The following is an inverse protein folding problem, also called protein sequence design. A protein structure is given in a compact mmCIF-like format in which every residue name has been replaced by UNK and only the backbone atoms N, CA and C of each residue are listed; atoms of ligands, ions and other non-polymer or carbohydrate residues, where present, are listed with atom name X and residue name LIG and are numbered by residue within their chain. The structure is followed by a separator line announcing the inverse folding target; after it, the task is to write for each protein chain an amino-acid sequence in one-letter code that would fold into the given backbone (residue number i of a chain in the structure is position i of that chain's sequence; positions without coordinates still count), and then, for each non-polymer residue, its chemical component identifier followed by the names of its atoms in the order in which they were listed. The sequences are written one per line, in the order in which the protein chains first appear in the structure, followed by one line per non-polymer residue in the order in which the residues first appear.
data_IF_698465749845
#
_entry.id   IF_698465749845
#
_cell.length_a   1.000
_cell.length_b   1.000
_cell.length_c   1.000
_cell.angle_alpha   90.00
_cell.angle_beta   90.00
_cell.angle_gamma   90.00
#
_symmetry.space_group_name_H-M   'P 1'
#
loop_
_entity.id
_entity.type
_entity.pdbx_description
1 polymer ?
#
# COMPACT_ATOMS: atom_id res chain seq x y z
N UNK A 1 18.38 2.49 4.27
CA UNK A 1 18.96 3.83 5.09
C UNK A 1 18.05 4.87 4.93
N UNK A 2 17.55 5.08 5.47
CA UNK A 2 16.30 6.41 5.77
C UNK A 2 16.84 7.52 6.14
N UNK A 3 16.91 8.89 5.05
CA UNK A 3 17.81 10.21 5.64
C UNK A 3 16.48 11.45 5.51
N UNK A 4 16.68 12.38 5.60
CA UNK A 4 15.93 14.01 4.95
C UNK A 4 15.69 13.75 3.68
N UNK A 5 16.31 13.23 3.00
CA UNK A 5 15.61 13.51 1.13
C UNK A 5 15.21 12.60 0.87
N UNK A 6 14.73 11.36 2.28
CA UNK A 6 13.59 10.59 1.54
C UNK A 6 12.45 11.36 1.21
N UNK A 7 11.54 10.91 0.08
CA UNK A 7 10.30 11.40 -0.08
C UNK A 7 9.21 10.45 -0.02
N UNK A 8 9.11 9.13 -0.52
CA UNK A 8 8.54 8.23 -0.90
C UNK A 8 9.37 7.11 -0.42
N UNK A 9 8.38 5.89 -0.23
CA UNK A 9 8.59 4.41 0.40
C UNK A 9 7.55 3.38 -0.69
N UNK A 10 8.33 2.98 -1.17
CA UNK A 10 7.10 1.86 -2.06
C UNK A 10 7.37 0.50 -1.49
N UNK A 11 6.30 -0.37 -1.35
CA UNK A 11 6.33 -1.61 -0.89
C UNK A 11 5.35 -2.65 -1.79
N UNK A 12 5.78 -3.48 -2.56
CA UNK A 12 4.61 -4.28 -2.86
C UNK A 12 4.11 -4.98 -1.66
N UNK A 13 2.96 -5.74 -1.62
CA UNK A 13 2.26 -6.68 -0.46
C UNK A 13 2.93 -7.09 0.59
N UNK A 14 3.45 -7.09 2.07
CA UNK A 14 3.50 -7.81 2.86
C UNK A 14 2.64 -8.75 3.30
N UNK A 15 2.89 -9.79 2.83
CA UNK A 15 1.81 -11.03 4.35
C UNK A 15 1.44 -10.87 5.59
N UNK A 16 2.91 -10.24 5.59
CA UNK A 16 3.23 -9.66 7.55
C UNK A 16 2.74 -8.41 8.44
N UNK A 17 1.38 -8.74 9.11
CA UNK A 17 0.92 -7.42 9.80
C UNK A 17 1.87 -6.57 10.65
N UNK A 18 3.35 -7.33 10.92
CA UNK A 18 4.02 -6.84 11.47
C UNK A 18 5.17 -6.15 10.63
N UNK A 19 5.15 -6.58 9.61
CA UNK A 19 6.28 -5.87 8.83
C UNK A 19 4.91 -4.20 8.60
N UNK A 20 4.03 -4.84 7.87
CA UNK A 20 3.21 -3.22 8.02
C UNK A 20 3.07 -2.03 8.52
N UNK A 21 3.00 -2.74 10.02
CA UNK A 21 3.07 -1.78 11.18
C UNK A 21 4.56 -0.63 11.66
N UNK A 22 5.77 -2.00 10.86
CA UNK A 22 6.71 -1.24 11.39
C UNK A 22 7.30 -0.37 10.24
N UNK A 23 6.47 -0.56 8.49
CA UNK A 23 6.80 0.25 7.85
C UNK A 23 5.93 1.49 8.19
N UNK A 24 4.43 2.16 8.44
CA UNK A 24 3.70 2.62 9.22
C UNK A 24 4.52 3.78 10.00
N UNK A 25 5.48 3.25 10.76
CA UNK A 25 5.98 3.90 11.85
C UNK A 25 7.24 4.80 11.11
N UNK A 26 7.84 3.94 10.07
CA UNK A 26 8.83 4.73 9.15
C UNK A 26 8.76 5.94 8.51
N UNK A 27 7.03 5.60 7.86
CA UNK A 27 6.75 6.71 7.26
C UNK A 27 5.85 7.65 8.01
N UNK A 28 5.78 7.73 9.10
CA UNK A 28 5.52 8.77 9.99
C UNK A 28 6.82 9.00 10.58
N UNK A 29 7.57 8.55 11.14
CA UNK A 29 8.84 9.07 11.81
C UNK A 29 9.38 9.90 10.68
N UNK A 30 9.86 9.56 9.14
CA UNK A 30 10.54 10.29 8.12
C UNK A 30 9.50 11.57 7.76
N UNK A 31 8.03 11.72 7.87
CA UNK A 31 7.02 12.62 6.87
C UNK A 31 7.05 12.17 5.47
N UNK A 32 7.36 10.82 5.46
CA UNK A 32 7.15 10.16 3.48
C UNK A 32 6.12 9.25 3.14
N UNK A 33 5.61 9.88 1.92
CA UNK A 33 4.61 8.96 1.53
C UNK A 33 4.74 7.52 0.64
N UNK A 34 3.91 6.92 1.27
CA UNK A 34 3.83 5.22 1.26
C UNK A 34 2.88 5.24 -0.29
N UNK A 35 3.55 3.96 -0.85
CA UNK A 35 2.57 3.47 -2.27
C UNK A 35 2.67 2.18 -1.45
N UNK A 36 1.53 1.46 -1.46
CA UNK A 36 1.36 -0.37 -1.25
C UNK A 36 0.94 -0.79 -2.35
N UNK A 37 1.56 -1.07 -3.00
CA UNK A 37 1.29 -2.11 -4.36
C UNK A 37 0.54 -3.47 -3.87
N UNK A 38 -0.99 -3.82 -3.55
CA UNK A 38 -1.46 -4.28 -2.83
C UNK A 38 -1.94 -5.54 -4.10
N UNK A 39 -1.85 -5.12 -5.24
CA UNK A 39 -2.57 -6.27 -6.75
C UNK A 39 -2.69 -7.27 -6.29
N UNK A 40 -2.38 -8.21 -5.00
CA UNK A 40 -2.45 -9.27 -4.47
C UNK A 40 -2.93 -9.17 -3.09
N UNK A 41 -3.80 -8.05 -3.20
CA UNK A 41 -5.26 -8.25 -1.65
C UNK A 41 -5.89 -9.67 -1.45
N UNK A 42 -6.65 -10.73 -2.46
CA UNK A 42 -6.94 -11.40 -2.75
C UNK A 42 -5.90 -12.90 -2.73
N UNK A 43 -4.55 -12.64 -2.60
CA UNK A 43 -4.09 -13.98 -3.09
C UNK A 43 -3.58 -14.57 -1.78
N UNK A 44 -4.11 -14.48 -0.77
CA UNK A 44 -2.99 -14.92 0.90
C UNK A 44 -2.33 -16.27 0.55
N UNK A 45 -1.40 -16.35 1.18
CA UNK A 45 -0.93 -17.61 1.16
C UNK A 45 -1.43 -18.84 2.28
N UNK A 46 -2.31 -17.83 3.57
CA UNK A 46 -2.68 -18.56 4.36
C UNK A 46 -4.25 -18.25 4.27
N UNK A 47 -5.09 -19.10 4.20
CA UNK A 47 -6.48 -18.88 4.28
C UNK A 47 -6.90 -18.77 5.42
N UNK A 48 -6.37 -18.80 6.46
CA UNK A 48 -6.98 -18.26 7.79
C UNK A 48 -6.97 -16.82 8.14
N UNK A 49 -5.71 -16.01 7.27
CA UNK A 49 -5.64 -14.76 7.14
C UNK A 49 -6.01 -13.55 6.45
N UNK A 50 -6.54 -12.81 6.89
CA UNK A 50 -7.49 -11.87 5.46
C UNK A 50 -6.00 -10.89 5.43
N UNK A 51 -6.59 -10.12 4.34
CA UNK A 51 -5.24 -8.83 3.95
C UNK A 51 -5.69 -7.81 4.48
N UNK A 52 -4.66 -7.46 5.83
CA UNK A 52 -5.25 -5.90 6.29
C UNK A 52 -4.08 -4.64 5.73
N UNK A 53 -5.52 -3.81 5.14
CA UNK A 53 -4.80 -2.79 4.32
C UNK A 53 -3.98 -1.98 5.25
N UNK A 54 -2.71 -1.40 5.01
CA UNK A 54 -2.07 -0.58 5.55
C UNK A 54 -2.60 1.18 5.60
N UNK A 55 -3.28 0.98 4.60
CA UNK A 55 -4.17 2.59 4.74
C UNK A 55 -5.17 2.43 5.96
N UNK A 56 -5.36 1.50 6.23
CA UNK A 56 -6.78 1.22 7.95
C UNK A 56 -5.82 1.15 8.75
N UNK A 57 -4.21 1.61 8.68
CA UNK A 57 -3.43 1.67 10.24
C UNK A 57 -3.79 3.17 10.71
N UNK A 58 -3.80 3.03 12.12
CA UNK A 58 -3.99 4.61 12.54
C UNK A 58 -2.94 5.75 12.15
N UNK A 59 -3.26 6.79 11.93
CA UNK A 59 -2.84 8.04 11.68
C UNK A 59 -2.15 8.08 10.47
N UNK A 60 -1.98 6.57 9.31
CA UNK A 60 -1.08 6.88 7.75
C UNK A 60 -2.17 7.10 6.38
N UNK A 61 -3.49 7.04 6.69
CA UNK A 61 -4.37 7.42 5.34
C UNK A 61 -3.70 8.84 4.66
N UNK A 62 -3.58 9.87 5.32
CA UNK A 62 -2.95 10.99 4.51
C UNK A 62 -1.61 11.17 4.53
N UNK A 63 -0.84 9.81 3.78
CA UNK A 63 0.22 9.53 3.66
C UNK A 63 0.22 8.10 2.71
N UNK A 64 -0.46 7.73 2.49
CA UNK A 64 -0.74 6.05 1.98
C UNK A 64 -1.21 6.45 0.54
N UNK A 65 -0.88 6.03 -0.55
CA UNK A 65 -1.67 5.21 -1.48
C UNK A 65 -1.34 4.20 -1.73
N UNK A 66 -2.73 3.36 -1.94
CA UNK A 66 -2.98 2.04 -2.30
C UNK A 66 -3.25 1.75 -3.82
N UNK A 67 -2.40 0.65 -4.23
CA UNK A 67 -2.42 0.12 -5.97
C UNK A 67 -3.33 -1.06 -6.19
N UNK A 68 -4.18 -1.19 -6.77
CA UNK A 68 -5.09 -2.15 -7.04
C UNK A 68 -4.80 -2.65 -8.90
N UNK A 69 -5.54 -4.03 -9.15
CA UNK A 69 -5.55 -4.55 -10.22
C UNK A 69 -6.39 -5.59 -10.61
N UNK A 70 -7.20 -5.26 -11.73
CA UNK A 70 -8.06 -6.51 -12.21
C UNK A 70 -7.47 -7.65 -12.78
N UNK A 71 -6.23 -7.44 -13.31
CA UNK A 71 -5.42 -8.50 -13.89
C UNK A 71 -4.89 -9.37 -12.53
N UNK A 72 -4.41 -8.99 -11.60
CA UNK A 72 -4.29 -10.22 -10.63
C UNK A 72 -5.57 -10.64 -9.50
N UNK A 73 -6.36 -10.08 -9.58
CA UNK A 73 -8.00 -9.98 -8.86
C UNK A 73 -8.91 -11.35 -9.46
N UNK A 74 -8.87 -10.87 -10.74
CA UNK A 74 -9.92 -11.70 -11.44
C UNK A 74 -9.12 -12.49 -12.52
N UNK A 75 -7.72 -13.06 -12.60
CA UNK A 75 -6.63 -13.57 -13.47
C UNK A 75 -6.76 -13.00 -14.70
N UNK A 76 -7.10 -11.94 -14.84
CA UNK A 76 -7.75 -10.90 -16.51
C UNK A 76 -6.36 -10.21 -16.60
N UNK A 77 -5.00 -10.47 -16.71
CA UNK A 77 -3.77 -9.34 -16.92
C UNK A 77 -4.25 -8.80 -17.77
N UNK A 78 -4.87 -9.27 -19.52
CA UNK A 78 -5.09 -8.80 -20.26
C UNK A 78 -5.67 -7.05 -20.78
N UNK A 79 -6.92 -6.87 -19.63
CA UNK A 79 -7.66 -5.94 -19.47
C UNK A 79 -6.64 -4.51 -19.39
N UNK A 80 -5.34 -4.72 -18.75
CA UNK A 80 -4.63 -3.56 -18.17
C UNK A 80 -5.88 -2.87 -17.22
N UNK A 81 -6.46 -2.94 -16.70
CA UNK A 81 -6.68 -2.16 -15.72
C UNK A 81 -6.77 -1.98 -14.41
N UNK A 82 -6.03 -1.10 -13.60
CA UNK A 82 -5.96 -0.90 -12.38
C UNK A 82 -6.27 0.38 -11.78
N UNK A 83 -6.50 0.38 -10.18
CA UNK A 83 -6.74 1.66 -9.80
C UNK A 83 -5.90 2.13 -8.45
N UNK A 84 -5.50 3.51 -8.34
CA UNK A 84 -5.05 3.80 -7.07
C UNK A 84 -6.13 4.63 -5.79
N UNK A 85 -5.70 4.24 -4.69
CA UNK A 85 -6.66 4.32 -3.68
C UNK A 85 -6.07 5.56 -2.07
N UNK A 86 -6.47 6.62 -2.38
CA UNK A 86 -5.28 7.68 -1.18
C UNK A 86 -6.12 8.64 -0.81
N UNK A 87 -5.87 9.85 0.13
CA UNK A 87 -6.03 10.56 0.75
C UNK A 87 -5.97 11.74 -0.73
N UNK A 88 -7.25 12.87 -0.41
CA UNK A 88 -7.75 13.68 -1.78
C UNK A 88 -6.32 14.52 -2.68
N UNK A 89 -5.48 15.06 -1.10
CA UNK A 89 -4.30 15.87 -1.81
C UNK A 89 -3.43 15.23 -2.23
N UNK A 90 -3.37 13.74 -2.20
CA UNK A 90 -2.81 13.15 -2.77
C UNK A 90 -3.08 12.57 -4.05
N UNK A 91 -4.27 12.68 -4.33
CA UNK A 91 -4.99 12.08 -5.51
C UNK A 91 -5.54 13.06 -6.52
N UNK A 92 -5.64 14.47 -6.02
CA UNK A 92 -5.48 15.64 -7.02
C UNK A 92 -4.18 16.08 -7.94
N UNK A 93 -2.95 15.81 -6.90
CA UNK A 93 -1.61 15.93 -7.44
C UNK A 93 -1.17 15.00 -8.60
N UNK A 94 -2.40 13.91 -8.57
CA UNK A 94 -1.83 13.03 -9.89
C UNK A 94 -2.65 13.61 -11.21
#
# INVERSE_FOLDING_TARGET
MFNSRTRLITLNTSNSPLGKVYIASICKKYNVICIFDEVYEWITSDKNKKHIRIATLPNIWQKTLTNGSTGKTFSSTGFKLGWTIGSEHLIRSC
#
